data_IF_785927746319
#
_entry.id   IF_785927746319
#
_cell.length_a   1.000
_cell.length_b   1.000
_cell.length_c   1.000
_cell.angle_alpha   90.00
_cell.angle_beta   90.00
_cell.angle_gamma   90.00
#
_symmetry.space_group_name_H-M   'P 1'
#
loop_
_entity.id
_entity.type
_entity.pdbx_description
1 polymer ?
#
# COMPACT_ATOMS: atom_id res chain seq x y z
N UNK A 1 12.17 7.62 -5.01
CA UNK A 1 12.12 6.22 -4.66
C UNK A 1 13.45 5.54 -4.64
N UNK A 2 13.48 4.97 -3.67
CA UNK A 2 14.90 4.43 -3.43
C UNK A 2 14.87 2.71 -3.70
N UNK A 3 13.49 1.91 -2.90
CA UNK A 3 13.02 0.75 -3.18
C UNK A 3 11.60 0.41 -3.11
N UNK A 4 11.58 -0.57 -3.83
CA UNK A 4 9.95 -1.41 -3.52
C UNK A 4 10.00 -3.15 -3.64
N UNK A 5 9.57 -2.79 -2.18
CA UNK A 5 9.30 -4.18 -2.04
C UNK A 5 7.97 -4.87 -1.93
N UNK A 6 7.44 -5.79 -2.26
CA UNK A 6 6.38 -6.99 -2.18
C UNK A 6 6.68 -8.13 -1.44
N UNK A 7 4.96 -8.37 -0.68
CA UNK A 7 5.59 -9.20 0.14
C UNK A 7 4.02 -10.10 0.25
N UNK A 8 3.32 -11.29 0.01
CA UNK A 8 2.25 -11.49 0.52
C UNK A 8 1.79 -11.79 2.15
N UNK A 9 0.73 -11.15 2.28
CA UNK A 9 0.00 -11.12 3.97
C UNK A 9 -1.41 -11.48 3.78
N UNK A 10 -1.75 -11.75 4.92
CA UNK A 10 -3.20 -12.41 5.37
C UNK A 10 -3.90 -11.01 6.44
N UNK A 11 -4.78 -10.62 6.26
CA UNK A 11 -5.79 -9.15 7.15
C UNK A 11 -7.11 -10.01 7.35
N UNK A 12 -7.58 -9.39 8.49
CA UNK A 12 -9.38 -9.39 8.49
C UNK A 12 -9.33 -8.57 7.49
N UNK A 13 -10.47 -8.65 6.81
CA UNK A 13 -11.41 -8.25 5.97
C UNK A 13 -12.08 -7.10 6.55
N UNK A 14 -12.26 -5.86 6.46
CA UNK A 14 -12.64 -5.14 7.08
C UNK A 14 -14.35 -5.04 6.29
N UNK A 15 -16.06 -5.20 7.01
CA UNK A 15 -17.42 -5.26 6.78
C UNK A 15 -17.93 -6.11 7.43
N UNK A 16 -19.12 -5.88 7.69
CA UNK A 16 -20.46 -6.26 8.36
C UNK A 16 -20.12 -7.97 7.93
N UNK A 17 -20.71 -9.02 8.80
CA UNK A 17 -20.70 -10.33 9.10
C UNK A 17 -19.76 -11.35 9.85
N UNK A 18 -19.07 -12.67 9.13
CA UNK A 18 -18.17 -13.52 10.06
C UNK A 18 -16.95 -13.00 9.68
N UNK A 19 -16.11 -13.13 10.48
CA UNK A 19 -14.88 -13.10 10.66
C UNK A 19 -13.89 -13.77 9.94
N UNK A 20 -13.84 -12.81 8.34
CA UNK A 20 -13.11 -13.44 7.27
C UNK A 20 -11.92 -13.03 7.18
N UNK A 21 -10.73 -13.74 6.48
CA UNK A 21 -9.37 -13.20 6.44
C UNK A 21 -9.49 -13.38 4.90
N UNK A 22 -9.07 -11.99 4.38
CA UNK A 22 -8.58 -12.01 2.93
C UNK A 22 -6.81 -12.26 2.96
N UNK A 23 -6.25 -13.07 1.47
CA UNK A 23 -5.13 -12.43 0.88
C UNK A 23 -4.60 -11.36 0.43
N UNK A 24 -3.22 -10.68 0.39
CA UNK A 24 -3.42 -9.34 -0.20
C UNK A 24 -1.81 -9.13 0.07
N UNK A 25 -1.49 -7.99 -0.87
CA UNK A 25 0.17 -8.10 -0.79
C UNK A 25 0.59 -6.97 -0.20
N UNK A 26 0.91 -6.51 0.91
CA UNK A 26 2.07 -5.46 1.06
C UNK A 26 3.14 -4.71 0.09
N UNK A 27 3.34 -3.47 0.12
CA UNK A 27 3.73 -2.65 -1.37
C UNK A 27 4.16 -1.44 -0.36
N UNK A 28 5.27 -2.06 -0.06
CA UNK A 28 6.97 -1.09 1.23
C UNK A 28 7.45 -0.41 0.31
N UNK A 29 7.16 0.75 0.12
CA UNK A 29 7.88 2.14 -1.27
C UNK A 29 8.86 3.20 0.35
N UNK A 30 10.05 2.38 -0.10
CA UNK A 30 11.16 3.44 0.47
C UNK A 30 11.17 4.86 -0.36
N UNK A 31 11.30 5.86 0.31
CA UNK A 31 11.79 6.99 -0.16
C UNK A 31 12.80 7.92 0.45
N UNK A 32 13.34 8.26 0.10
CA UNK A 32 14.05 9.80 0.90
C UNK A 32 13.49 10.64 0.55
N UNK A 33 13.32 11.53 1.87
CA UNK A 33 13.05 12.41 2.01
C UNK A 33 13.72 13.70 1.41
N UNK A 34 14.69 13.98 1.41
CA UNK A 34 15.43 14.58 0.00
C UNK A 34 15.09 14.88 -0.80
N UNK A 35 14.70 13.29 -1.90
CA UNK A 35 14.21 13.07 -3.11
C UNK A 35 13.22 13.98 -3.24
N UNK A 36 12.13 14.08 -2.43
CA UNK A 36 10.35 14.46 -2.31
C UNK A 36 10.55 15.60 -2.00
N UNK A 37 10.89 16.32 -1.31
CA UNK A 37 11.00 17.90 -1.05
C UNK A 37 10.32 18.83 -1.56
N UNK A 38 9.62 18.60 -2.70
CA UNK A 38 8.66 19.71 -3.46
C UNK A 38 7.82 18.80 -4.02
N UNK A 39 7.53 17.69 -3.90
CA UNK A 39 6.12 17.35 -3.77
C UNK A 39 5.39 16.54 -2.89
N UNK A 40 6.15 16.14 -1.57
CA UNK A 40 5.86 15.41 -0.91
C UNK A 40 5.55 13.96 -0.82
N UNK A 41 6.17 12.99 0.47
CA UNK A 41 5.89 11.94 0.50
C UNK A 41 4.73 11.48 0.50
N UNK A 42 4.21 12.14 1.37
CA UNK A 42 2.49 11.97 1.57
C UNK A 42 1.47 11.57 0.30
N UNK A 43 2.12 12.76 -0.73
CA UNK A 43 1.38 12.86 -1.88
C UNK A 43 1.34 12.01 -2.66
N UNK A 44 3.20 11.53 -3.03
CA UNK A 44 3.58 10.16 -3.27
C UNK A 44 2.96 9.26 -3.37
N UNK A 45 2.79 8.85 -1.59
CA UNK A 45 2.67 7.36 -1.31
C UNK A 45 0.98 6.97 -1.21
N UNK A 46 -0.04 8.30 -1.54
CA UNK A 46 -1.07 8.28 -1.78
C UNK A 46 -1.86 8.57 -3.09
N UNK A 47 -0.81 8.56 -3.91
CA UNK A 47 -0.62 8.14 -5.49
C UNK A 47 -0.84 6.66 -5.88
N UNK A 48 0.78 6.77 -5.27
CA UNK A 48 1.09 5.25 -5.21
C UNK A 48 -0.08 4.22 -4.48
N UNK A 49 -0.60 4.22 -3.54
CA UNK A 49 -1.69 3.75 -3.27
C UNK A 49 -2.72 3.05 -3.89
N UNK A 50 -3.65 3.93 -4.61
CA UNK A 50 -4.00 3.94 -5.52
C UNK A 50 -4.22 3.62 -6.87
N UNK A 51 -2.75 3.74 -7.41
CA UNK A 51 -2.06 2.66 -8.40
C UNK A 51 -2.34 1.58 -8.26
N UNK A 52 -1.41 0.88 -7.66
CA UNK A 52 -1.39 -0.39 -6.50
C UNK A 52 -2.89 -1.28 -6.36
N UNK A 53 -3.69 -0.52 -6.43
CA UNK A 53 -5.11 -1.15 -5.66
C UNK A 53 -5.96 -1.03 -7.68
N UNK A 54 -5.31 -0.87 -8.33
CA UNK A 54 -6.08 -1.04 -9.88
C UNK A 54 -5.06 -2.33 -10.48
N UNK A 55 -4.01 -2.73 -10.10
CA UNK A 55 -3.47 -3.71 -10.85
C UNK A 55 -3.36 -5.12 -9.79
N UNK A 56 -4.04 -4.67 -8.66
CA UNK A 56 -4.34 -6.59 -7.84
C UNK A 56 -5.69 -7.19 -8.31
N UNK A 57 -5.83 -8.55 -8.60
CA UNK A 57 -6.84 -8.85 -8.68
C UNK A 57 -7.80 -8.80 -7.91
N UNK A 58 -9.00 -8.38 -8.56
CA UNK A 58 -10.53 -8.61 -7.77
C UNK A 58 -10.45 -9.20 -6.29
N UNK A 59 -10.29 -10.39 -5.96
CA UNK A 59 -9.98 -11.32 -4.78
C UNK A 59 -8.39 -11.23 -4.35
N UNK A 60 -8.49 -9.93 -4.22
CA UNK A 60 -7.20 -9.44 -3.41
C UNK A 60 -7.20 -8.31 -2.91
N UNK A 61 -6.59 -7.70 -1.86
CA UNK A 61 -6.68 -6.67 -1.18
C UNK A 61 -4.86 -6.23 -1.67
N UNK A 62 -4.68 -4.31 -1.33
CA UNK A 62 -3.06 -3.93 -1.27
C UNK A 62 -3.03 -2.94 -0.10
N UNK A 63 -1.94 -2.89 0.96
CA UNK A 63 -1.58 -2.63 1.86
C UNK A 63 -0.35 -1.62 1.14
N UNK A 64 -0.38 -0.32 1.11
CA UNK A 64 0.36 0.39 0.86
C UNK A 64 1.34 0.89 1.95
N UNK A 65 2.76 0.82 2.56
CA UNK A 65 3.49 1.26 3.56
C UNK A 65 4.49 2.31 2.42
N UNK A 66 4.52 3.17 3.30
CA UNK A 66 5.51 4.41 2.57
C UNK A 66 6.51 4.27 4.32
N UNK A 67 7.73 3.97 3.47
CA UNK A 67 8.92 4.45 4.67
C UNK A 67 10.03 5.19 4.38
N UNK A 68 10.31 6.07 4.85
CA UNK A 68 11.48 6.80 4.89
C UNK A 68 12.90 6.72 5.31
N UNK A 69 13.86 6.38 4.16
CA UNK A 69 15.41 5.87 5.05
C UNK A 69 15.89 6.87 6.25
N UNK A 70 15.50 7.83 6.47
CA UNK A 70 15.71 8.62 8.10
C UNK A 70 14.13 8.38 8.71
N UNK A 71 13.76 8.21 9.10
CA UNK A 71 12.57 8.05 9.92
C UNK A 71 11.72 7.03 9.79
N UNK A 72 12.11 5.29 9.39
CA UNK A 72 11.14 4.72 9.26
C UNK A 72 9.88 4.71 8.20
N UNK A 73 9.18 3.68 9.08
CA UNK A 73 7.96 3.47 9.03
C UNK A 73 6.46 5.52 9.01
N UNK A 74 6.30 6.13 7.62
CA UNK A 74 5.81 7.03 7.07
C UNK A 74 4.55 7.23 7.68
N UNK A 75 4.10 6.11 6.76
CA UNK A 75 2.43 6.13 6.19
C UNK A 75 2.25 5.02 6.35
N UNK A 76 1.09 4.05 6.58
CA UNK A 76 0.54 2.72 6.14
C UNK A 76 -1.27 3.25 5.56
N UNK A 77 -1.24 2.85 4.56
CA UNK A 77 -2.77 3.24 3.99
C UNK A 77 -3.53 1.49 4.49
N UNK A 78 -4.76 1.73 4.37
CA UNK A 78 -5.69 0.89 4.60
C UNK A 78 -5.64 -0.16 3.60
N UNK A 79 -6.00 -1.33 4.03
CA UNK A 79 -6.54 -2.51 2.90
C UNK A 79 -7.55 -1.90 2.15
N UNK A 80 -7.05 -2.08 0.45
CA UNK A 80 -7.42 -1.62 -0.59
C UNK A 80 -8.45 -2.67 -1.31
N UNK A 81 -9.33 -3.42 -1.20
CA UNK A 81 -9.54 -4.33 -2.66
C UNK A 81 -9.06 -3.99 -3.78
N UNK A 82 -8.50 -5.47 -4.75
CA UNK A 82 -8.34 -4.93 -5.90
C UNK A 82 -9.59 -4.77 -6.70
N UNK A 83 -9.21 -3.41 -7.99
CA UNK A 83 -10.31 -2.68 -8.70
C UNK A 83 -10.14 -3.44 -10.03
N UNK A 84 -9.30 -4.35 -10.59
CA UNK A 84 -9.24 -4.84 -11.79
C UNK A 84 -10.88 -5.27 -12.09
N UNK A 85 -11.11 -4.69 -13.18
CA UNK A 85 -12.09 -4.94 -13.79
C UNK A 85 -11.90 -5.83 -14.74
N UNK A 86 -12.97 -7.16 -14.41
CA UNK A 86 -13.26 -8.33 -15.27
C UNK A 86 -13.79 -7.85 -16.77
#
# INVERSE_FOLDING_TARGET
VQSVASRPITRRLPGPGPIAFGRGVEINVTCDESACAGTGLFLTGSVLERFFARYVSINSFTETVLTSSARGEVMRWPARPGQRHL
#
